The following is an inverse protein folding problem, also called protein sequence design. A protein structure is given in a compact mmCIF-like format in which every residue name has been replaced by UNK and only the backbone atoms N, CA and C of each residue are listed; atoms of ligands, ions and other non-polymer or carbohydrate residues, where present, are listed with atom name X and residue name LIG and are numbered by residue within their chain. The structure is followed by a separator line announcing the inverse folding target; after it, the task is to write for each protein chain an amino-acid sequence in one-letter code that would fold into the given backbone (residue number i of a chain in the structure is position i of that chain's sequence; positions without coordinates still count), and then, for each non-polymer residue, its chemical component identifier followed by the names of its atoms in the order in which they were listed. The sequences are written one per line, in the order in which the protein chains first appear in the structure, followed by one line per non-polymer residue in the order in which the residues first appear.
data_IF_338309989236
#
_entry.id   IF_338309989236
#
_cell.length_a   1.000
_cell.length_b   1.000
_cell.length_c   1.000
_cell.angle_alpha   90.00
_cell.angle_beta   90.00
_cell.angle_gamma   90.00
#
_symmetry.space_group_name_H-M   'P 1'
#
loop_
_entity.id
_entity.type
_entity.pdbx_description
1 polymer ?
#
# COMPACT_ATOMS: atom_id res chain seq x y z
N UNK A 1 -14.91 -16.52 7.87
CA UNK A 1 -13.71 -17.37 8.51
C UNK A 1 -12.92 -15.91 8.38
N UNK A 2 -12.11 -15.62 9.76
CA UNK A 2 -11.77 -14.13 10.69
C UNK A 2 -10.09 -14.02 10.24
N UNK A 3 -9.28 -13.39 9.74
CA UNK A 3 -8.28 -13.31 9.79
C UNK A 3 -7.74 -12.97 10.78
N UNK A 4 -6.52 -13.31 11.41
CA UNK A 4 -5.55 -12.63 12.30
C UNK A 4 -4.44 -12.44 12.08
N UNK A 5 -3.56 -11.02 12.12
CA UNK A 5 -2.57 -10.89 12.06
C UNK A 5 -1.34 -12.18 13.20
N UNK A 6 -0.65 -12.26 12.81
CA UNK A 6 0.56 -13.13 14.23
C UNK A 6 0.75 -12.25 15.04
N UNK A 7 0.83 -12.76 16.66
CA UNK A 7 1.16 -12.07 17.15
C UNK A 7 3.13 -10.96 16.95
N UNK A 8 3.12 -9.84 17.12
CA UNK A 8 3.98 -9.22 16.75
C UNK A 8 4.82 -9.27 15.46
N UNK A 9 4.17 -9.42 14.80
CA UNK A 9 4.46 -8.52 13.24
C UNK A 9 3.77 -7.37 12.83
N UNK A 10 4.76 -5.94 13.30
CA UNK A 10 4.10 -4.75 13.02
C UNK A 10 4.19 -4.38 11.62
N UNK A 11 4.93 -5.16 10.76
CA UNK A 11 4.89 -5.27 9.39
C UNK A 11 3.55 -5.94 8.67
N UNK A 12 3.21 -6.78 8.91
CA UNK A 12 1.83 -7.03 8.60
C UNK A 12 0.77 -6.09 8.41
N UNK A 13 0.59 -5.26 9.54
CA UNK A 13 -0.22 -4.14 9.33
C UNK A 13 0.07 -2.66 8.54
N UNK A 14 1.34 -2.86 7.78
CA UNK A 14 1.82 -1.84 7.24
C UNK A 14 0.59 -1.32 6.00
N UNK A 15 -0.13 -1.98 5.35
CA UNK A 15 -0.88 -2.46 4.45
C UNK A 15 -2.00 -1.11 5.12
N UNK A 16 -2.37 -1.81 6.10
CA UNK A 16 -3.98 -0.99 6.72
C UNK A 16 -3.66 0.24 7.05
N UNK A 17 -1.84 0.66 7.70
CA UNK A 17 -1.90 1.71 8.19
C UNK A 17 -1.53 2.66 6.97
N UNK A 18 -0.70 2.33 5.80
CA UNK A 18 -0.96 3.12 4.82
C UNK A 18 -2.35 3.69 3.98
N UNK A 19 -3.20 2.80 4.05
CA UNK A 19 -4.47 3.14 3.61
C UNK A 19 -5.35 4.20 4.62
N UNK A 20 -5.17 4.04 5.95
CA UNK A 20 -5.87 5.24 7.27
C UNK A 20 -4.55 6.26 6.95
N UNK A 21 -3.82 6.13 6.93
CA UNK A 21 -2.78 7.43 6.48
C UNK A 21 -3.66 8.15 5.30
N UNK A 22 -3.35 7.51 3.84
CA UNK A 22 -4.13 8.23 3.09
C UNK A 22 -5.49 8.74 2.72
N UNK A 23 -6.31 7.98 3.14
CA UNK A 23 -7.68 8.44 3.49
C UNK A 23 -7.29 9.44 4.44
N UNK A 24 -7.08 9.41 5.43
CA UNK A 24 -7.00 11.00 6.56
C UNK A 24 -6.49 11.95 5.95
N UNK A 25 -5.55 11.77 5.45
CA UNK A 25 -4.46 12.76 4.77
C UNK A 25 -4.87 13.28 3.12
N UNK A 26 -5.43 12.69 2.40
CA UNK A 26 -6.18 12.92 0.83
C UNK A 26 -7.30 13.44 0.93
N UNK A 27 -8.23 12.86 1.97
CA UNK A 27 -9.43 13.18 1.96
C UNK A 27 -10.31 13.98 3.38
N UNK A 28 -10.05 13.24 4.03
CA UNK A 28 -10.93 13.93 5.49
C UNK A 28 -10.20 15.16 6.27
N UNK A 29 -8.76 15.46 6.55
CA UNK A 29 -8.59 16.51 6.62
C UNK A 29 -8.20 17.70 6.12
N UNK A 30 -8.34 17.42 4.79
CA UNK A 30 -8.89 18.76 3.26
C UNK A 30 -10.06 18.89 3.75
N UNK A 31 -11.12 18.31 4.11
CA UNK A 31 -12.51 18.72 3.70
C UNK A 31 -13.29 19.13 5.31
N UNK A 32 -14.17 19.82 5.00
CA UNK A 32 -14.84 20.29 6.12
C UNK A 32 -16.16 19.97 6.40
N UNK A 33 -15.97 19.43 7.57
CA UNK A 33 -17.60 18.36 7.68
C UNK A 33 -18.32 19.26 8.86
N UNK A 34 -19.09 19.55 8.33
CA UNK A 34 -20.75 20.17 9.21
C UNK A 34 -21.63 19.23 10.26
N UNK A 35 -21.93 17.81 9.45
CA UNK A 35 -22.85 17.23 9.75
C UNK A 35 -22.60 16.10 9.65
N UNK A 36 -23.27 14.74 10.06
CA UNK A 36 -22.76 13.24 9.86
C UNK A 36 -23.40 12.90 8.37
N UNK A 37 -23.92 13.36 7.68
CA UNK A 37 -24.50 13.31 6.36
C UNK A 37 -23.59 13.80 5.49
N UNK A 38 -22.64 14.66 5.59
CA UNK A 38 -22.01 15.39 4.75
C UNK A 38 -20.13 14.75 5.11
N UNK A 39 -20.21 14.16 6.35
CA UNK A 39 -19.39 13.32 6.74
C UNK A 39 -19.68 11.82 5.73
N UNK A 40 -20.49 11.26 5.59
CA UNK A 40 -21.03 10.28 4.99
C UNK A 40 -20.69 10.24 3.33
N UNK A 41 -20.71 11.02 3.07
CA UNK A 41 -20.39 11.62 1.47
C UNK A 41 -19.21 11.85 1.31
N UNK A 42 -18.36 12.47 2.05
CA UNK A 42 -16.96 12.96 1.94
C UNK A 42 -16.18 11.16 2.27
N UNK A 43 -16.60 10.25 2.80
CA UNK A 43 -16.38 8.95 2.95
C UNK A 43 -16.55 8.20 1.69
N UNK A 44 -17.73 7.96 1.29
CA UNK A 44 -18.61 7.28 0.51
C UNK A 44 -17.63 8.03 -1.27
N UNK A 45 -17.42 9.08 -1.28
CA UNK A 45 -16.36 9.92 -2.30
C UNK A 45 -15.28 9.33 -1.92
N UNK A 46 -14.38 9.41 -1.16
CA UNK A 46 -13.16 9.26 -0.92
C UNK A 46 -13.14 7.62 -1.11
N UNK A 47 -13.29 6.85 -0.63
CA UNK A 47 -13.69 5.36 -0.88
C UNK A 47 -13.83 4.82 -2.67
N UNK A 48 -15.16 5.80 -3.24
CA UNK A 48 -15.37 5.54 -4.54
C UNK A 48 -13.67 6.33 -5.33
N UNK A 49 -12.95 7.04 -4.78
CA UNK A 49 -11.39 7.92 -5.70
C UNK A 49 -10.88 7.07 -5.26
N UNK A 50 -10.66 6.60 -4.02
CA UNK A 50 -9.10 5.74 -3.93
C UNK A 50 -9.06 4.29 -4.66
N UNK A 51 -10.11 3.63 -4.45
CA UNK A 51 -10.18 2.28 -5.65
C UNK A 51 -10.29 2.44 -7.12
N UNK A 52 -10.90 3.86 -7.83
CA UNK A 52 -11.53 4.27 -9.12
C UNK A 52 -10.03 4.96 -9.96
N UNK A 53 -9.64 6.12 -9.04
CA UNK A 53 -9.42 6.93 -9.68
C UNK A 53 -7.58 7.25 -9.18
N UNK A 54 -7.58 7.20 -7.89
CA UNK A 54 -6.24 7.47 -7.63
C UNK A 54 -4.93 6.53 -7.37
N UNK A 55 -4.01 6.84 -8.14
CA UNK A 55 -3.08 5.95 -8.26
C UNK A 55 -2.10 5.31 -7.12
N UNK A 56 -1.53 4.35 -7.13
CA UNK A 56 -0.82 4.17 -6.00
C UNK A 56 0.34 3.38 -6.50
N UNK A 57 1.47 4.07 -5.49
CA UNK A 57 2.75 3.22 -6.33
C UNK A 57 3.26 1.82 -5.88
N UNK A 58 2.67 1.72 -4.80
CA UNK A 58 2.63 -0.19 -4.55
C UNK A 58 2.34 -0.72 -5.89
N UNK A 59 0.57 -0.04 -6.50
CA UNK A 59 0.44 -0.55 -8.05
C UNK A 59 0.76 -0.60 -8.97
N UNK A 60 1.56 0.23 -9.32
CA UNK A 60 2.64 0.49 -10.53
C UNK A 60 2.22 1.46 -11.35
N UNK A 61 1.31 2.50 -9.92
CA UNK A 61 0.63 3.57 -10.31
C UNK A 61 -0.44 3.66 -10.91
N UNK A 62 -1.68 2.25 -10.97
CA UNK A 62 -2.59 2.08 -11.00
C UNK A 62 -3.65 1.99 -9.99
N UNK A 63 -4.72 2.85 -10.39
CA UNK A 63 -5.85 2.42 -9.14
C UNK A 63 -6.16 0.71 -9.17
N UNK A 64 -6.83 0.68 -7.67
CA UNK A 64 -7.31 -1.15 -7.31
C UNK A 64 -7.94 -1.51 -8.21
N UNK A 65 -8.55 -0.45 -8.94
CA UNK A 65 -9.87 -1.32 -9.97
C UNK A 65 -8.62 -1.74 -11.28
N UNK A 66 -8.15 -0.55 -11.54
CA UNK A 66 -7.54 -1.06 -12.96
C UNK A 66 -5.90 -2.09 -12.56
N UNK A 67 -5.68 -2.06 -11.66
CA UNK A 67 -4.51 -3.05 -11.38
C UNK A 67 -5.42 -4.57 -11.26
N UNK A 68 -6.32 -4.50 -10.66
CA UNK A 68 -7.21 -5.64 -10.66
C UNK A 68 -7.75 -6.02 -12.14
N UNK A 69 -8.33 -5.23 -12.83
CA UNK A 69 -8.83 -5.16 -14.44
C UNK A 69 -7.07 -5.72 -15.23
N UNK A 70 -6.02 -5.58 -15.11
CA UNK A 70 -4.82 -5.99 -16.05
C UNK A 70 -4.35 -7.07 -15.09
N UNK A 71 -4.51 -7.37 -13.53
CA UNK A 71 -3.95 -8.51 -13.15
C UNK A 71 -4.82 -9.87 -13.59
N UNK A 72 -6.28 -9.88 -13.96
CA UNK A 72 -7.20 -10.79 -14.18
C UNK A 72 -7.23 -11.02 -15.66
N UNK A 73 -7.09 -10.01 -16.57
CA UNK A 73 -7.16 -10.07 -17.89
C UNK A 73 -5.88 -9.76 -18.85
N UNK A 74 -4.44 -9.31 -18.51
CA UNK A 74 -3.54 -9.66 -18.86
C UNK A 74 -1.84 -10.22 -17.89
N UNK A 75 -1.67 -11.52 -18.70
CA UNK A 75 -0.91 -12.15 -18.38
C UNK A 75 0.53 -11.56 -18.23
N UNK A 76 0.91 -11.38 -19.08
CA UNK A 76 2.00 -10.51 -19.20
C UNK A 76 2.25 -9.44 -18.51
N UNK A 77 1.00 -8.59 -17.61
CA UNK A 77 1.20 -7.62 -17.01
C UNK A 77 1.80 -8.78 -15.59
N UNK A 78 0.38 -9.96 -15.59
CA UNK A 78 1.26 -10.61 -14.26
C UNK A 78 2.90 -11.25 -14.15
N UNK A 79 3.30 -11.74 -15.50
CA UNK A 79 4.61 -11.97 -15.22
C UNK A 79 5.36 -10.38 -15.20
N UNK A 80 5.66 -9.96 -15.93
CA UNK A 80 6.08 -8.49 -14.99
C UNK A 80 6.10 -7.77 -14.16
N UNK A 81 5.25 -8.20 -13.34
CA UNK A 81 4.70 -7.71 -11.97
C UNK A 81 5.14 -8.47 -11.35
N UNK A 82 5.16 -9.58 -11.12
CA UNK A 82 5.82 -10.62 -10.36
C UNK A 82 7.38 -10.76 -10.10
N UNK A 83 7.79 -10.29 -11.38
CA UNK A 83 9.58 -9.84 -11.86
C UNK A 83 9.68 -8.73 -10.86
N UNK A 84 8.92 -7.71 -10.48
CA UNK A 84 9.70 -6.32 -9.96
C UNK A 84 9.05 -7.01 -8.53
N UNK A 85 7.89 -7.33 -8.21
CA UNK A 85 7.95 -8.38 -6.56
C UNK A 85 9.09 -8.88 -6.51
N UNK A 86 9.82 -9.89 -7.22
CA UNK A 86 11.28 -10.03 -6.83
C UNK A 86 12.23 -9.58 -6.93
N UNK A 87 12.23 -8.22 -7.62
CA UNK A 87 13.47 -7.19 -7.68
C UNK A 87 13.19 -6.68 -6.24
N UNK A 88 12.21 -6.19 -6.13
CA UNK A 88 12.12 -5.49 -5.04
C UNK A 88 12.02 -6.10 -3.02
N UNK A 89 12.05 -7.29 -3.31
CA UNK A 89 12.53 -8.25 -2.20
C UNK A 89 14.07 -8.78 -2.29
N UNK A 90 14.75 -8.84 -3.74
CA UNK A 90 16.07 -8.93 -3.49
C UNK A 90 16.88 -7.57 -3.23
N UNK A 91 16.37 -6.48 -3.30
CA UNK A 91 16.98 -4.93 -3.01
C UNK A 91 16.57 -4.99 -1.65
N UNK A 92 15.53 -5.59 -0.97
CA UNK A 92 15.29 -5.27 0.55
C UNK A 92 16.45 -6.50 1.38
N UNK A 93 16.59 -7.40 0.59
CA UNK A 93 17.30 -8.17 1.38
C UNK A 93 19.20 -7.66 1.38
N UNK A 94 19.57 -7.00 -0.20
CA UNK A 94 20.88 -6.85 -0.18
C UNK A 94 20.59 -5.15 0.80
N UNK A 95 20.02 -4.81 1.37
CA UNK A 95 19.87 -3.42 1.93
C UNK A 95 20.24 -3.84 3.16
N UNK A 96 19.41 -5.08 4.11
CA UNK A 96 19.49 -5.51 5.32
C UNK A 96 20.63 -5.95 5.43
N UNK A 97 20.81 -6.60 4.76
CA UNK A 97 22.75 -7.57 4.44
C UNK A 97 23.92 -6.66 4.34
N UNK A 98 23.97 -5.25 3.78
CA UNK A 98 24.12 -4.19 3.85
C UNK A 98 24.78 -3.10 5.32
N UNK A 99 23.57 -3.24 5.58
CA UNK A 99 23.16 -2.06 7.28
C UNK A 99 23.76 -3.30 7.90
N UNK A 100 23.58 -4.46 8.27
CA UNK A 100 24.48 -5.67 9.65
C UNK A 100 25.97 -5.26 8.64
N UNK A 101 26.27 -5.68 7.40
CA UNK A 101 27.58 -5.92 7.44
C UNK A 101 28.64 -4.37 7.84
N UNK A 102 27.77 -3.43 7.57
CA UNK A 102 28.46 -2.05 8.06
C UNK A 102 28.14 -2.00 9.44
N UNK A 103 27.42 -2.23 10.17
CA UNK A 103 27.37 -2.78 12.01
C UNK A 103 28.05 -3.57 12.78
N UNK A 104 28.31 -4.23 11.92
CA UNK A 104 29.98 -5.45 11.56
C UNK A 104 31.20 -4.62 11.92
N UNK A 105 31.45 -3.53 10.93
CA UNK A 105 32.63 -3.16 10.85
C UNK A 105 32.91 -2.21 11.57
N UNK A 106 31.81 -1.38 12.18
CA UNK A 106 31.89 -0.02 13.25
C UNK A 106 31.56 -0.67 14.86
N UNK A 107 32.24 -2.01 14.49
CA UNK A 107 31.86 -2.30 16.43
C UNK A 107 33.57 -2.08 17.12
N UNK A 108 33.87 -1.25 17.72
CA UNK A 108 35.59 -1.30 18.10
C UNK A 108 36.05 -2.48 18.55
#
# INVERSE_FOLDING_TARGET
RHEYIERETPTENGDIESFHNSIKTDYIWVSEIDNFNEGKTVIENAFYDYNNIRPHSTLDYYSPKQFLDKWDNDSGFREYYGEFLNNMKDSYRRRRNNYYRRMRINVP
#
